data_IF_856338300768
#
_entry.id   IF_856338300768
#
_cell.length_a   1.000
_cell.length_b   1.000
_cell.length_c   1.000
_cell.angle_alpha   90.00
_cell.angle_beta   90.00
_cell.angle_gamma   90.00
#
_symmetry.space_group_name_H-M   'P 1'
#
loop_
_entity.id
_entity.type
_entity.pdbx_description
1 polymer ?
#
# COMPACT_ATOMS: atom_id res chain seq x y z
N UNK A 1 -12.35 1.07 2.40
CA UNK A 1 -12.42 0.41 1.14
C UNK A 1 -10.88 0.05 1.37
N UNK A 2 -9.65 -0.93 1.79
CA UNK A 2 -8.71 -0.76 1.99
C UNK A 2 -7.79 -1.10 0.71
N UNK A 3 -8.26 -1.95 -0.11
CA UNK A 3 -7.73 -2.98 -1.58
C UNK A 3 -7.62 -1.71 -2.28
N UNK A 4 -8.74 -1.06 -2.47
CA UNK A 4 -8.65 -0.17 -3.46
C UNK A 4 -7.48 1.20 -3.59
N UNK A 5 -7.39 1.43 -2.16
CA UNK A 5 -5.63 2.31 -1.77
C UNK A 5 -4.73 1.73 -2.29
N UNK A 6 -4.77 -0.30 -1.96
CA UNK A 6 -3.56 -0.62 -2.51
C UNK A 6 -3.08 -0.58 -4.22
N UNK A 7 -4.61 -0.66 -4.93
CA UNK A 7 -4.71 -0.65 -6.36
C UNK A 7 -4.12 0.93 -6.85
N UNK A 8 -4.67 1.78 -6.29
CA UNK A 8 -4.45 3.07 -6.25
C UNK A 8 -3.16 3.84 -6.11
N UNK A 9 -2.25 2.50 -5.70
CA UNK A 9 -0.79 2.95 -5.12
C UNK A 9 0.30 2.17 -6.39
N UNK A 10 -0.39 1.29 -6.65
CA UNK A 10 -0.14 0.38 -8.03
C UNK A 10 0.48 1.46 -9.48
N UNK A 11 -1.10 1.76 -9.60
CA UNK A 11 -1.58 2.64 -11.01
C UNK A 11 -0.71 4.11 -10.84
N UNK A 12 -0.31 4.25 -9.61
CA UNK A 12 0.65 5.48 -9.05
C UNK A 12 1.93 4.95 -9.24
N UNK A 13 2.48 4.02 -8.70
CA UNK A 13 3.58 4.03 -8.75
C UNK A 13 4.63 3.02 -9.88
N UNK A 14 3.55 2.41 -10.56
CA UNK A 14 4.06 1.57 -11.80
C UNK A 14 3.14 2.06 -13.23
N UNK A 15 2.98 3.16 -13.58
CA UNK A 15 2.32 3.94 -14.51
C UNK A 15 2.19 2.87 -15.70
N UNK A 16 3.42 2.38 -16.21
CA UNK A 16 4.02 1.50 -17.16
C UNK A 16 3.55 -0.07 -17.22
N UNK A 17 3.34 0.12 -16.08
CA UNK A 17 3.02 -1.52 -16.08
C UNK A 17 1.67 -2.21 -16.55
N UNK A 18 1.84 -3.11 -17.73
CA UNK A 18 0.06 -3.56 -18.03
C UNK A 18 -0.38 -4.15 -16.87
N UNK A 19 -1.04 -4.63 -16.74
CA UNK A 19 -2.12 -5.06 -15.67
C UNK A 19 -2.83 -5.89 -16.20
N UNK A 20 -3.27 -7.45 -16.41
CA UNK A 20 -3.99 -7.98 -16.55
C UNK A 20 -4.99 -8.65 -15.42
N UNK A 21 -4.09 -9.52 -13.95
CA UNK A 21 -4.65 -9.71 -12.93
C UNK A 21 -4.04 -9.25 -12.25
N UNK A 22 -4.39 -8.83 -10.87
CA UNK A 22 -4.03 -9.20 -9.92
C UNK A 22 -4.59 -9.50 -8.37
N UNK A 23 -3.98 -9.66 -7.48
CA UNK A 23 -4.27 -11.04 -6.75
C UNK A 23 -3.48 -9.91 -5.28
N UNK A 24 -4.22 -9.79 -4.42
CA UNK A 24 -3.91 -9.26 -2.97
C UNK A 24 -3.75 -10.15 -1.91
N UNK A 25 -3.25 -10.33 -1.30
CA UNK A 25 -2.77 -11.17 -0.22
C UNK A 25 -2.47 -10.67 1.56
N UNK A 26 -3.16 -10.03 2.10
CA UNK A 26 -3.56 -9.01 3.13
C UNK A 26 -4.45 -9.45 4.44
N UNK A 27 -3.61 -8.62 5.21
CA UNK A 27 -4.57 -8.41 7.02
C UNK A 27 -5.04 -6.99 6.89
N UNK A 28 -5.68 -6.53 7.58
CA UNK A 28 -6.29 -5.68 7.51
C UNK A 28 -6.97 -4.98 8.89
N UNK A 29 -6.11 -4.25 9.57
CA UNK A 29 -6.46 -3.33 10.94
C UNK A 29 -6.92 -2.72 10.78
N UNK A 30 -7.10 -1.56 11.83
CA UNK A 30 -7.98 -0.57 12.13
C UNK A 30 -7.52 0.44 11.28
N UNK A 31 -5.93 1.20 11.53
CA UNK A 31 -5.35 1.97 10.85
C UNK A 31 -4.60 2.07 9.60
N UNK A 32 -4.32 0.42 9.06
CA UNK A 32 -3.90 -0.51 8.68
C UNK A 32 -3.77 -1.10 7.63
N UNK A 33 -3.70 -1.61 6.29
CA UNK A 33 -3.66 -2.65 5.40
C UNK A 33 -2.15 -2.89 4.98
N UNK A 34 -1.44 -4.51 5.42
CA UNK A 34 -0.46 -4.82 5.39
C UNK A 34 -0.64 -6.02 4.19
N UNK A 35 0.32 -6.26 3.54
CA UNK A 35 0.51 -7.32 2.65
C UNK A 35 1.57 -7.65 1.50
N UNK A 36 1.33 -8.26 0.48
CA UNK A 36 1.62 -8.51 -0.99
C UNK A 36 0.80 -8.29 -1.71
N UNK A 37 1.00 -7.98 -2.71
CA UNK A 37 0.50 -7.88 -4.23
C UNK A 37 1.08 -8.48 -5.45
N UNK A 38 0.57 -9.69 -6.25
CA UNK A 38 1.12 -10.03 -7.39
C UNK A 38 0.38 -9.73 -8.70
N UNK A 39 1.05 -9.53 -9.40
CA UNK A 39 0.70 -8.47 -10.45
C UNK A 39 1.25 -9.54 -11.42
N UNK A 40 -0.05 -9.83 -12.22
CA UNK A 40 0.18 -10.53 -13.72
C UNK A 40 0.43 -9.50 -15.32
N UNK A 41 1.01 -9.57 -15.80
CA UNK A 41 0.68 -8.82 -17.40
C UNK A 41 0.26 -9.48 -17.98
N UNK A 42 0.12 -9.18 -19.04
CA UNK A 42 -0.49 -9.48 -20.71
C UNK A 42 0.60 -10.64 -21.05
N UNK A 43 1.51 -10.68 -21.17
CA UNK A 43 2.69 -12.09 -21.30
C UNK A 43 2.59 -12.77 -20.15
N UNK A 44 2.25 -12.72 -19.10
CA UNK A 44 2.33 -14.22 -18.22
C UNK A 44 3.12 -13.34 -17.32
N UNK A 45 4.06 -12.00 -17.17
CA UNK A 45 5.10 -12.15 -16.19
C UNK A 45 4.47 -11.62 -14.91
N UNK A 46 5.25 -11.84 -13.33
CA UNK A 46 4.61 -12.22 -12.31
C UNK A 46 5.39 -11.15 -11.88
N UNK A 47 4.93 -9.84 -11.35
CA UNK A 47 5.58 -8.93 -10.45
C UNK A 47 5.05 -9.12 -8.98
N UNK A 48 5.84 -8.79 -7.86
CA UNK A 48 5.35 -8.79 -6.35
C UNK A 48 5.93 -7.71 -5.55
N UNK A 49 4.75 -7.05 -5.33
CA UNK A 49 5.27 -5.47 -3.95
C UNK A 49 5.21 -6.13 -2.98
N UNK A 50 5.46 -5.65 -1.45
CA UNK A 50 5.38 -5.73 -0.43
C UNK A 50 4.31 -4.55 0.12
N UNK A 51 3.68 -4.10 0.49
CA UNK A 51 3.04 -2.97 1.03
C UNK A 51 2.34 -2.95 2.37
N UNK A 52 2.41 -1.50 3.08
CA UNK A 52 1.81 -0.87 4.19
C UNK A 52 1.29 0.51 4.01
N UNK A 53 -0.05 0.46 3.77
CA UNK A 53 -0.87 1.79 4.36
C UNK A 53 -1.19 1.48 5.52
N UNK A 54 -0.71 2.42 6.15
CA UNK A 54 -0.87 2.92 7.43
C UNK A 54 -1.15 4.25 7.57
N UNK A 55 -2.28 4.76 8.12
CA UNK A 55 -2.74 6.09 8.51
C UNK A 55 -2.47 7.12 9.44
N UNK A 56 -2.25 5.69 10.70
CA UNK A 56 -1.90 6.07 12.19
C UNK A 56 -0.15 6.47 11.57
N UNK A 57 0.42 5.75 11.27
CA UNK A 57 1.95 6.05 10.88
C UNK A 57 2.09 7.38 10.59
N UNK A 58 1.11 7.80 9.21
CA UNK A 58 0.99 9.82 8.56
C UNK A 58 1.00 10.21 9.29
N UNK A 59 -0.59 9.89 10.20
CA UNK A 59 -0.57 10.97 11.09
C UNK A 59 -0.02 11.55 12.01
N UNK A 60 0.80 10.05 12.54
CA UNK A 60 1.96 10.70 13.33
C UNK A 60 3.36 11.48 12.65
N UNK A 61 3.78 11.65 11.46
CA UNK A 61 4.32 11.86 10.49
C UNK A 61 3.64 13.25 10.71
N UNK A 62 2.43 14.00 10.60
CA UNK A 62 2.08 14.78 10.40
C UNK A 62 1.83 15.78 11.90
N UNK A 63 2.24 14.97 13.19
CA UNK A 63 1.93 15.49 13.95
C UNK A 63 0.21 15.94 14.30
N UNK A 64 -0.77 14.96 13.89
CA UNK A 64 -2.34 15.00 14.11
C UNK A 64 -2.78 13.99 15.19
N UNK A 65 -2.96 15.12 16.04
CA UNK A 65 -3.53 14.04 17.49
C UNK A 65 -5.60 14.35 17.44
N UNK A 66 -5.72 13.32 17.78
CA UNK A 66 -7.04 13.69 18.40
C UNK A 66 -7.26 13.87 19.40
N UNK A 67 -8.74 14.27 20.10
CA UNK A 67 -8.98 15.16 21.07
C UNK A 67 -8.69 14.00 22.52
N UNK A 68 -8.23 13.02 22.55
CA UNK A 68 -6.69 11.86 23.51
C UNK A 68 -5.85 12.20 23.63
N UNK A 69 -5.57 12.92 22.60
CA UNK A 69 -3.62 12.94 22.32
C UNK A 69 -3.61 11.91 21.48
N UNK A 70 -3.79 10.99 20.90
CA UNK A 70 -3.67 9.89 20.23
C UNK A 70 -3.43 10.36 19.03
N UNK A 71 -2.70 9.17 17.62
CA UNK A 71 -2.37 9.83 16.13
C UNK A 71 -4.01 9.80 15.33
N UNK A 72 -4.42 10.97 15.27
CA UNK A 72 -5.79 11.05 14.03
C UNK A 72 -5.53 10.37 13.23
N UNK A 73 -5.71 9.15 13.21
CA UNK A 73 -5.48 7.95 11.63
C UNK A 73 -6.93 8.40 10.84
N UNK A 74 -7.79 8.81 11.18
CA UNK A 74 -9.37 9.29 11.08
C UNK A 74 -9.07 10.67 9.77
N UNK A 75 -8.61 11.32 10.56
CA UNK A 75 -8.28 12.53 9.32
C UNK A 75 -7.14 12.79 8.76
N UNK A 76 -6.13 11.36 8.75
CA UNK A 76 -4.77 11.19 7.65
C UNK A 76 -5.29 10.70 6.44
N UNK A 77 -6.39 9.38 7.05
CA UNK A 77 -7.36 8.94 5.87
C UNK A 77 -8.29 9.45 5.45
N UNK A 78 -8.68 10.92 5.60
CA UNK A 78 -9.66 11.16 4.95
C UNK A 78 -9.43 12.82 3.94
N UNK A 79 -7.81 13.32 4.65
CA UNK A 79 -7.15 14.23 3.65
C UNK A 79 -6.26 13.43 2.46
N UNK A 80 -5.60 11.97 3.02
CA UNK A 80 -4.81 11.34 1.87
C UNK A 80 -4.97 10.37 1.13
N UNK A 81 -6.07 9.60 1.53
CA UNK A 81 -6.91 8.71 1.06
C UNK A 81 -6.27 7.14 1.27
N UNK A 82 -5.48 7.02 -0.42
CA UNK A 82 -4.47 6.59 -0.74
C UNK A 82 -2.85 6.38 -0.06
N UNK A 83 -2.70 7.70 -0.41
CA UNK A 83 -0.87 7.91 0.02
C UNK A 83 -0.67 7.84 1.27
N UNK A 84 -0.94 7.14 2.01
CA UNK A 84 -0.64 6.43 3.49
C UNK A 84 0.51 5.53 3.55
N UNK A 85 0.78 5.40 2.48
CA UNK A 85 1.98 4.32 2.43
C UNK A 85 2.99 4.74 3.02
N UNK A 86 3.79 3.58 4.09
CA UNK A 86 4.83 3.56 5.11
C UNK A 86 5.88 2.54 3.99
N UNK A 87 5.06 1.74 3.52
CA UNK A 87 5.97 0.99 2.33
C UNK A 87 5.34 0.54 1.10
N UNK A 88 6.26 0.18 0.00
CA UNK A 88 6.14 -0.10 -1.40
C UNK A 88 7.29 -0.30 -1.91
N UNK A 89 7.64 -1.44 -1.70
CA UNK A 89 8.69 -2.45 -2.32
C UNK A 89 8.48 -3.14 -3.19
N UNK A 90 8.85 -3.27 -4.38
CA UNK A 90 9.17 -4.70 -5.35
C UNK A 90 9.98 -5.43 -4.95
N UNK A 91 9.48 -6.72 -4.64
CA UNK A 91 10.09 -7.60 -4.14
C UNK A 91 11.41 -8.38 -5.28
N UNK A 92 12.37 -8.58 -4.87
CA UNK A 92 13.54 -8.95 -6.20
C UNK A 92 13.31 -10.61 -6.40
N UNK A 93 13.12 -11.11 -6.94
CA UNK A 93 12.89 -12.40 -7.36
C UNK A 93 14.61 -12.84 -6.69
N UNK A 94 14.49 -14.25 -6.16
CA UNK A 94 16.01 -14.67 -5.09
C UNK A 94 16.55 -14.93 -6.61
N UNK A 95 16.38 -15.52 -7.67
CA UNK A 95 17.44 -15.71 -9.16
C UNK A 95 18.39 -14.80 -9.31
N UNK A 96 18.58 -13.42 -8.70
CA UNK A 96 19.03 -12.22 -8.62
C UNK A 96 19.99 -11.61 -7.69
N UNK A 97 20.00 -12.47 -6.93
CA UNK A 97 20.92 -12.05 -5.33
C UNK A 97 22.67 -12.78 -5.70
N UNK A 98 23.07 -12.50 -6.78
CA UNK A 98 24.04 -12.67 -6.40
C UNK A 98 25.37 -11.06 -6.32
#
# INVERSE_FOLDING_TARGET
MKVLRAIAQLLHAEPDLTVDRVQVRGASGCADFIGQMQVTDADGDVQTFDFEWNCEWKARQLGYLDGFGFPDQIRAANEFGWQCFERWTRAIPAAQAV
#
